data_IF_234872598148
#
_entry.id   IF_234872598148
#
_cell.length_a   1.000
_cell.length_b   1.000
_cell.length_c   1.000
_cell.angle_alpha   90.00
_cell.angle_beta   90.00
_cell.angle_gamma   90.00
#
_symmetry.space_group_name_H-M   'P 1'
#
loop_
_entity.id
_entity.type
_entity.pdbx_description
1 polymer ?
#
# COMPACT_ATOMS: atom_id res chain seq x y z
N UNK A 1 -18.61 -10.48 30.30
CA UNK A 1 -18.61 -9.80 31.78
C UNK A 1 -20.66 -9.98 31.80
N UNK A 2 -20.60 -11.06 32.67
CA UNK A 2 -21.82 -12.24 32.93
C UNK A 2 -22.35 -11.45 34.02
N UNK A 3 -21.44 -10.51 34.74
CA UNK A 3 -22.48 -9.41 35.80
C UNK A 3 -23.45 -8.59 35.19
N UNK A 4 -22.72 -7.91 33.99
CA UNK A 4 -23.48 -6.87 33.78
C UNK A 4 -24.54 -7.26 32.73
N UNK A 5 -24.46 -8.79 32.43
CA UNK A 5 -25.99 -9.75 31.59
C UNK A 5 -26.78 -10.38 33.17
N UNK A 6 -26.62 -10.57 33.51
CA UNK A 6 -27.34 -11.10 34.89
C UNK A 6 -28.36 -10.27 35.54
N UNK A 7 -27.58 -8.61 35.69
CA UNK A 7 -28.36 -7.72 36.06
C UNK A 7 -29.47 -6.80 35.43
N UNK A 8 -29.12 -7.43 34.25
CA UNK A 8 -30.39 -6.79 32.94
C UNK A 8 -31.54 -7.53 32.73
N UNK A 9 -31.19 -8.88 33.48
CA UNK A 9 -32.04 -10.57 33.19
C UNK A 9 -32.88 -11.10 34.17
N UNK A 10 -32.77 -10.12 35.67
CA UNK A 10 -33.17 -10.67 36.53
C UNK A 10 -34.84 -10.21 36.60
N UNK A 11 -35.66 -11.22 36.06
CA UNK A 11 -37.46 -11.08 36.36
C UNK A 11 -37.82 -10.56 37.86
N UNK A 12 -37.72 -9.70 37.88
CA UNK A 12 -38.47 -8.91 39.35
C UNK A 12 -39.69 -9.90 39.22
N UNK A 13 -39.93 -9.50 40.82
CA UNK A 13 -41.55 -10.48 40.71
C UNK A 13 -42.81 -9.68 40.13
N UNK A 14 -43.05 -8.44 40.24
CA UNK A 14 -43.97 -7.60 39.29
C UNK A 14 -43.64 -8.69 37.59
N UNK A 15 -42.38 -8.85 37.60
CA UNK A 15 -42.40 -9.69 36.16
C UNK A 15 -43.14 -11.44 36.06
N UNK A 16 -43.50 -11.64 37.30
CA UNK A 16 -43.44 -13.39 37.48
C UNK A 16 -44.69 -13.40 37.08
N UNK A 17 -45.70 -12.78 36.78
CA UNK A 17 -47.38 -13.10 36.34
C UNK A 17 -47.01 -13.24 34.96
N UNK A 18 -46.23 -13.00 33.92
CA UNK A 18 -45.59 -12.74 32.43
C UNK A 18 -44.90 -14.00 32.26
N UNK A 19 -44.49 -14.76 33.24
CA UNK A 19 -43.92 -16.17 32.73
C UNK A 19 -45.30 -17.26 32.55
N UNK A 20 -44.96 -18.14 31.81
CA UNK A 20 -45.86 -19.76 31.84
C UNK A 20 -45.54 -20.17 33.36
N UNK A 21 -46.80 -21.13 33.83
CA UNK A 21 -46.79 -21.55 35.16
C UNK A 21 -45.43 -22.42 35.61
N UNK A 22 -45.03 -23.02 34.70
CA UNK A 22 -43.11 -24.40 34.42
C UNK A 22 -42.34 -23.07 34.82
N UNK A 23 -41.82 -21.76 33.92
CA UNK A 23 -41.50 -20.96 34.94
C UNK A 23 -41.01 -20.23 35.65
N UNK A 24 -42.00 -20.36 36.55
CA UNK A 24 -42.27 -19.52 37.42
C UNK A 24 -41.58 -20.67 38.73
N UNK A 25 -42.25 -21.73 38.81
CA UNK A 25 -41.93 -22.74 39.47
C UNK A 25 -40.97 -23.23 39.93
N UNK A 26 -39.78 -23.24 39.27
CA UNK A 26 -38.07 -23.99 39.40
C UNK A 26 -37.24 -22.72 39.37
N UNK A 27 -37.28 -21.40 39.77
CA UNK A 27 -36.26 -20.04 40.20
C UNK A 27 -35.32 -20.06 39.01
N UNK A 28 -35.69 -20.44 38.15
CA UNK A 28 -34.65 -20.60 36.78
C UNK A 28 -34.42 -18.71 36.70
N UNK A 29 -33.31 -18.61 36.27
CA UNK A 29 -32.78 -17.08 35.64
C UNK A 29 -33.14 -17.83 34.07
N UNK A 30 -34.28 -16.97 33.65
CA UNK A 30 -34.61 -16.87 32.36
C UNK A 30 -34.12 -15.82 31.79
N UNK A 31 -33.33 -16.04 30.60
CA UNK A 31 -32.58 -14.88 29.75
C UNK A 31 -33.07 -14.61 28.56
N UNK A 32 -33.93 -13.51 28.48
CA UNK A 32 -33.80 -12.94 26.71
C UNK A 32 -33.48 -13.26 25.36
N UNK A 33 -33.33 -14.21 24.98
CA UNK A 33 -33.42 -14.46 23.57
C UNK A 33 -32.83 -13.10 22.75
N UNK A 34 -33.90 -12.13 22.82
CA UNK A 34 -33.48 -11.45 21.54
C UNK A 34 -32.82 -10.20 22.25
N UNK A 35 -32.52 -9.59 23.17
CA UNK A 35 -31.67 -9.23 23.77
C UNK A 35 -30.16 -9.58 23.63
N UNK A 36 -30.18 -10.98 23.89
CA UNK A 36 -29.12 -11.88 23.98
C UNK A 36 -28.46 -11.35 22.45
N UNK A 37 -29.39 -12.06 21.30
CA UNK A 37 -29.08 -11.68 19.81
C UNK A 37 -28.59 -10.25 19.59
N UNK A 38 -29.36 -9.14 19.95
CA UNK A 38 -29.30 -7.68 20.12
C UNK A 38 -27.51 -7.70 20.37
N UNK A 39 -27.83 -8.42 21.28
CA UNK A 39 -26.05 -8.13 22.09
C UNK A 39 -25.05 -8.37 20.91
N UNK A 40 -25.06 -9.84 20.95
CA UNK A 40 -24.56 -10.48 19.76
C UNK A 40 -24.16 -9.59 18.36
N UNK A 41 -25.55 -9.39 17.92
CA UNK A 41 -25.06 -8.73 16.42
C UNK A 41 -24.14 -7.22 16.67
N UNK A 42 -24.68 -6.72 17.77
CA UNK A 42 -23.77 -5.23 17.90
C UNK A 42 -22.37 -5.44 18.38
N UNK A 43 -21.95 -6.11 19.50
CA UNK A 43 -20.76 -6.20 20.79
C UNK A 43 -19.72 -7.22 19.81
N UNK A 44 -20.49 -8.58 19.35
CA UNK A 44 -19.72 -10.10 19.69
C UNK A 44 -19.58 -9.82 18.00
N UNK A 45 -20.31 -10.06 16.53
CA UNK A 45 -20.44 -10.43 15.55
C UNK A 45 -19.52 -9.37 14.66
N UNK A 46 -18.92 -8.19 15.29
CA UNK A 46 -18.50 -6.95 13.96
C UNK A 46 -17.08 -8.18 14.25
N UNK A 47 -16.69 -8.31 15.55
CA UNK A 47 -15.63 -8.94 15.54
C UNK A 47 -15.03 -10.44 15.49
N UNK A 48 -15.60 -11.50 14.96
CA UNK A 48 -16.00 -12.44 14.52
C UNK A 48 -15.67 -12.26 12.85
N UNK A 49 -15.03 -11.64 12.53
CA UNK A 49 -14.70 -11.95 11.02
C UNK A 49 -12.98 -11.00 10.78
N UNK A 50 -12.50 -12.08 10.48
CA UNK A 50 -11.01 -11.38 9.42
C UNK A 50 -11.52 -11.14 8.41
N UNK A 51 -10.65 -9.71 7.69
CA UNK A 51 -11.02 -8.97 6.27
C UNK A 51 -10.30 -9.72 5.56
N UNK A 52 -10.37 -10.19 4.53
CA UNK A 52 -9.43 -10.65 3.41
C UNK A 52 -8.90 -9.73 2.65
N UNK A 53 -7.32 -10.06 2.72
CA UNK A 53 -6.46 -8.96 2.23
C UNK A 53 -5.36 -10.12 0.68
N UNK A 54 -6.35 -9.13 -0.28
CA UNK A 54 -6.05 -10.09 -1.57
C UNK A 54 -4.41 -9.65 -1.99
N UNK A 55 -3.95 -10.88 -2.50
CA UNK A 55 -2.30 -10.78 -3.00
C UNK A 55 -2.53 -10.04 -4.20
N UNK A 56 -1.35 -8.66 -4.18
CA UNK A 56 -0.96 -7.64 -5.24
C UNK A 56 0.34 -8.04 -6.20
N UNK A 57 0.30 -8.33 -6.86
CA UNK A 57 1.32 -8.40 -7.73
C UNK A 57 1.73 -7.39 -8.96
N UNK A 58 2.77 -7.19 -9.02
CA UNK A 58 3.18 -6.23 -9.87
C UNK A 58 3.54 -6.99 -11.32
N UNK A 59 3.08 -6.12 -12.47
CA UNK A 59 3.14 -6.77 -13.83
C UNK A 59 3.80 -6.34 -14.86
N UNK A 60 4.75 -6.10 -15.50
CA UNK A 60 4.96 -6.02 -17.16
C UNK A 60 3.88 -5.93 -18.24
N UNK A 61 3.79 -4.93 -19.20
CA UNK A 61 2.86 -4.96 -19.90
C UNK A 61 2.86 -5.70 -20.96
N UNK A 62 3.60 -7.34 -20.66
CA UNK A 62 3.34 -8.81 -21.28
C UNK A 62 2.52 -9.48 -20.02
N UNK A 63 1.72 -8.80 -19.43
CA UNK A 63 1.78 -9.43 -18.04
C UNK A 63 3.18 -10.69 -17.47
N UNK A 64 3.45 -10.49 -17.36
CA UNK A 64 4.78 -11.46 -17.15
C UNK A 64 4.83 -10.61 -15.78
N UNK A 65 4.87 -11.50 -14.25
CA UNK A 65 5.03 -10.84 -12.90
C UNK A 65 6.58 -10.62 -12.76
N UNK A 66 6.41 -9.28 -12.28
CA UNK A 66 7.92 -8.64 -11.89
C UNK A 66 8.24 -8.52 -10.20
N UNK A 67 7.35 -8.87 -9.54
CA UNK A 67 7.73 -8.43 -7.92
C UNK A 67 6.37 -8.88 -7.24
N UNK A 68 5.99 -9.36 -6.47
CA UNK A 68 4.67 -9.31 -5.09
C UNK A 68 4.86 -8.45 -4.44
N UNK A 69 3.48 -7.46 -4.64
CA UNK A 69 3.87 -6.33 -3.38
C UNK A 69 3.03 -6.80 -1.91
N UNK A 70 2.16 -7.63 -2.30
CA UNK A 70 1.24 -8.34 -0.82
C UNK A 70 1.19 -9.46 -1.04
N UNK A 71 1.44 -10.75 -0.33
CA UNK A 71 1.01 -12.09 -0.31
C UNK A 71 -0.66 -11.91 -0.46
N UNK A 72 -0.91 -11.25 0.64
CA UNK A 72 -2.48 -11.03 1.04
C UNK A 72 -2.71 -12.46 2.28
N UNK A 73 -3.68 -12.50 2.80
CA UNK A 73 -4.49 -13.66 3.37
C UNK A 73 -5.85 -14.15 3.17
N UNK A 74 -6.28 -14.87 3.22
CA UNK A 74 -7.73 -15.29 3.40
C UNK A 74 -8.52 -14.64 4.15
N UNK A 75 -10.15 -14.23 3.88
CA UNK A 75 -10.44 -13.90 4.82
C UNK A 75 -11.27 -14.70 5.66
N UNK A 76 -12.35 -14.47 6.61
CA UNK A 76 -13.18 -15.10 6.91
C UNK A 76 -14.70 -14.47 7.45
N UNK A 77 -15.62 -15.08 7.10
CA UNK A 77 -16.96 -14.35 7.60
C UNK A 77 -17.96 -15.79 7.81
N UNK A 78 -18.63 -14.81 8.76
CA UNK A 78 -19.50 -15.80 8.92
C UNK A 78 -20.88 -16.61 7.38
N UNK A 79 -20.49 -18.22 8.07
CA UNK A 79 -21.26 -18.78 7.09
C UNK A 79 -22.94 -18.02 6.92
N UNK A 80 -23.12 -18.51 5.84
CA UNK A 80 -24.69 -18.15 5.78
C UNK A 80 -25.65 -18.88 6.67
N UNK A 81 -26.55 -18.16 7.19
CA UNK A 81 -27.11 -18.30 8.27
C UNK A 81 -26.84 -19.10 9.61
N UNK A 82 -25.51 -19.02 9.90
CA UNK A 82 -24.66 -19.57 10.92
C UNK A 82 -24.63 -18.61 12.28
N UNK A 83 -25.29 -17.12 12.30
CA UNK A 83 -25.77 -16.52 13.32
C UNK A 83 -27.50 -16.59 13.59
N UNK A 84 -28.03 -16.96 12.84
CA UNK A 84 -29.09 -17.21 13.28
C UNK A 84 -29.35 -17.66 14.89
N UNK A 85 -30.76 -17.41 15.61
CA UNK A 85 -31.00 -17.80 16.95
C UNK A 85 -29.73 -17.53 17.86
N UNK A 86 -28.42 -17.19 17.53
CA UNK A 86 -27.50 -17.33 18.85
C UNK A 86 -27.65 -16.85 19.79
N UNK A 87 -28.54 -15.95 19.72
CA UNK A 87 -29.88 -15.42 21.12
C UNK A 87 -29.99 -16.38 21.82
N UNK A 88 -30.73 -17.28 21.50
CA UNK A 88 -31.24 -18.59 21.87
C UNK A 88 -30.89 -19.46 22.19
N UNK A 89 -29.56 -19.90 21.58
CA UNK A 89 -28.75 -20.54 21.95
C UNK A 89 -27.63 -20.26 22.98
N UNK A 90 -27.57 -18.77 23.28
CA UNK A 90 -26.56 -18.29 24.35
C UNK A 90 -27.67 -18.10 25.22
N UNK A 91 -29.04 -17.91 25.60
CA UNK A 91 -29.86 -18.30 26.73
C UNK A 91 -30.07 -19.48 27.19
N UNK A 92 -29.42 -20.55 26.46
CA UNK A 92 -29.92 -21.89 27.42
C UNK A 92 -28.11 -22.04 27.79
N UNK A 93 -27.31 -21.82 27.21
CA UNK A 93 -26.22 -21.77 27.84
C UNK A 93 -25.81 -21.52 28.87
N UNK A 94 -26.62 -20.01 29.11
CA UNK A 94 -26.27 -19.58 30.02
C UNK A 94 -27.11 -19.75 31.58
N UNK A 95 -28.42 -20.44 30.87
CA UNK A 95 -29.30 -21.27 31.94
C UNK A 95 -28.96 -22.46 32.44
N UNK A 96 -28.29 -22.96 31.61
CA UNK A 96 -27.10 -24.18 32.26
C UNK A 96 -25.58 -23.73 33.24
N UNK A 97 -25.65 -22.12 33.30
CA UNK A 97 -23.92 -22.10 33.64
C UNK A 97 -22.99 -22.83 33.07
N UNK A 98 -22.99 -23.84 32.18
CA UNK A 98 -21.86 -24.40 31.68
C UNK A 98 -21.91 -24.35 29.61
N UNK A 99 -20.89 -24.40 29.13
CA UNK A 99 -21.59 -24.64 27.45
C UNK A 99 -20.81 -23.66 27.10
N UNK A 100 -20.65 -23.92 25.53
CA UNK A 100 -20.12 -22.90 23.96
C UNK A 100 -21.43 -22.49 23.50
N UNK A 101 -21.53 -21.54 22.58
CA UNK A 101 -22.08 -21.24 21.45
C UNK A 101 -21.08 -21.25 20.11
N UNK A 102 -20.88 -22.26 19.14
CA UNK A 102 -19.88 -21.73 18.31
C UNK A 102 -20.79 -21.01 17.20
N UNK A 103 -20.45 -20.22 16.37
CA UNK A 103 -21.14 -19.50 15.17
C UNK A 103 -19.98 -20.07 14.09
N UNK A 104 -20.17 -21.06 12.98
CA UNK A 104 -19.62 -21.62 11.83
C UNK A 104 -19.37 -20.31 11.11
N UNK A 105 -17.37 -20.46 10.37
CA UNK A 105 -16.94 -19.62 9.77
C UNK A 105 -16.84 -19.77 8.62
N UNK A 106 -17.36 -19.15 7.07
CA UNK A 106 -16.73 -19.18 5.89
C UNK A 106 -15.51 -18.67 5.10
N UNK A 107 -14.41 -19.67 4.74
CA UNK A 107 -13.65 -18.38 4.46
C UNK A 107 -14.15 -17.96 3.15
N UNK A 108 -13.32 -16.48 3.27
CA UNK A 108 -13.38 -15.46 1.96
C UNK A 108 -11.99 -15.63 1.04
N UNK A 109 -11.88 -16.48 0.35
CA UNK A 109 -10.23 -16.67 -0.45
C UNK A 109 -10.13 -15.21 -0.95
N UNK A 110 -8.51 -14.50 -0.85
CA UNK A 110 -8.24 -13.97 -1.66
C UNK A 110 -7.85 -14.02 -2.84
N UNK A 111 -7.91 -12.97 -3.38
CA UNK A 111 -8.17 -12.86 -4.75
C UNK A 111 -6.36 -12.28 -5.33
N UNK A 112 -6.12 -12.18 -6.59
CA UNK A 112 -4.61 -11.98 -7.23
C UNK A 112 -5.52 -10.72 -7.74
N UNK A 113 -5.32 -10.28 -7.68
CA UNK A 113 -5.03 -8.44 -7.96
C UNK A 113 -3.87 -7.77 -8.68
N UNK A 114 -3.65 -7.55 -9.91
CA UNK A 114 -2.30 -7.48 -11.00
C UNK A 114 -2.11 -5.75 -11.37
N UNK A 115 -1.50 -5.12 -11.13
CA UNK A 115 -0.83 -3.45 -11.19
C UNK A 115 0.04 -3.87 -11.96
N UNK A 116 0.13 -2.30 -12.91
CA UNK A 116 1.24 -2.00 -13.61
C UNK A 116 1.46 -0.74 -13.13
N UNK A 117 3.42 -1.00 -13.04
CA UNK A 117 4.09 0.09 -12.45
C UNK A 117 4.30 1.16 -14.12
N UNK A 118 4.64 2.17 -13.35
CA UNK A 118 4.99 3.22 -14.48
C UNK A 118 5.52 4.46 -14.15
N UNK A 119 6.67 4.94 -14.75
CA UNK A 119 7.05 6.39 -14.58
C UNK A 119 7.25 7.19 -15.87
N UNK A 120 6.43 8.19 -15.79
CA UNK A 120 6.75 9.79 -16.53
C UNK A 120 7.62 10.87 -15.64
N UNK A 121 8.14 10.82 -16.44
CA UNK A 121 9.19 12.43 -16.34
C UNK A 121 9.26 13.46 -17.40
N UNK A 122 8.66 14.78 -16.95
CA UNK A 122 8.49 16.03 -17.70
C UNK A 122 9.48 16.56 -17.33
N UNK A 123 10.54 16.70 -18.58
CA UNK A 123 11.69 17.63 -17.56
C UNK A 123 11.60 19.27 -17.76
N UNK A 124 10.58 19.84 -18.26
CA UNK A 124 9.91 21.07 -18.37
C UNK A 124 9.44 21.57 -17.44
N UNK A 125 8.49 20.84 -16.14
CA UNK A 125 7.71 20.86 -15.73
C UNK A 125 9.09 20.71 -13.75
N UNK A 126 9.89 19.60 -14.31
CA UNK A 126 11.03 18.64 -13.77
C UNK A 126 10.11 18.35 -12.37
N UNK A 127 9.13 17.57 -12.88
CA UNK A 127 8.30 16.28 -12.26
C UNK A 127 8.70 14.82 -12.69
N UNK A 128 8.79 14.24 -11.95
CA UNK A 128 8.63 12.37 -11.61
C UNK A 128 7.36 12.18 -11.20
N UNK A 129 6.45 11.71 -12.03
CA UNK A 129 5.17 10.40 -11.48
C UNK A 129 4.63 9.41 -11.85
N UNK A 130 5.04 9.14 -10.49
CA UNK A 130 4.99 7.35 -10.62
C UNK A 130 3.45 6.98 -10.67
N UNK A 131 3.11 6.33 -11.70
CA UNK A 131 1.75 5.77 -12.00
C UNK A 131 1.67 3.98 -11.30
N UNK A 132 0.68 3.64 -10.82
CA UNK A 132 -0.21 2.15 -10.84
C UNK A 132 -1.26 2.18 -11.54
N UNK A 133 -1.18 1.50 -12.44
CA UNK A 133 -2.29 1.37 -13.77
C UNK A 133 -2.25 2.98 -14.22
N UNK A 134 -3.34 3.50 -14.30
CA UNK A 134 -3.68 4.91 -14.82
C UNK A 134 -3.78 5.91 -13.81
N UNK A 135 -3.18 5.46 -12.45
CA UNK A 135 -3.38 6.53 -11.54
C UNK A 135 -2.50 6.72 -11.07
N UNK A 136 -1.93 8.21 -10.78
CA UNK A 136 -0.85 9.19 -10.31
C UNK A 136 -0.55 8.52 -8.61
N UNK A 137 -0.05 7.45 -8.10
CA UNK A 137 0.46 7.30 -7.18
C UNK A 137 0.95 8.40 -5.77
N UNK A 138 2.29 8.93 -6.70
CA UNK A 138 3.15 9.56 -6.46
C UNK A 138 3.72 10.69 -7.36
N UNK A 139 3.94 11.93 -6.82
CA UNK A 139 4.61 12.89 -8.08
C UNK A 139 5.88 13.25 -6.93
N UNK A 140 6.99 13.30 -7.63
CA UNK A 140 8.13 13.85 -6.92
C UNK A 140 8.63 15.22 -7.64
N UNK A 141 9.25 15.74 -7.27
CA UNK A 141 10.43 16.84 -7.96
C UNK A 141 11.80 16.36 -8.24
N UNK A 142 12.22 17.15 -9.22
CA UNK A 142 13.45 16.05 -10.11
C UNK A 142 14.34 17.35 -10.12
N UNK A 143 15.72 17.13 -10.00
CA UNK A 143 16.77 17.61 -11.16
C UNK A 143 17.63 16.92 -12.02
N UNK A 144 17.50 17.12 -13.64
CA UNK A 144 17.72 16.55 -14.47
C UNK A 144 19.15 17.65 -15.16
N UNK A 145 19.34 16.83 -16.65
CA UNK A 145 20.42 17.77 -16.86
C UNK A 145 19.83 19.29 -17.53
N UNK A 146 20.62 20.10 -17.86
CA UNK A 146 20.49 21.29 -18.51
C UNK A 146 20.53 21.78 -20.25
N UNK A 147 21.04 20.49 -20.93
CA UNK A 147 20.85 20.66 -22.14
C UNK A 147 20.15 20.16 -22.80
N UNK A 148 18.64 19.79 -22.41
CA UNK A 148 17.72 19.60 -23.02
C UNK A 148 17.21 21.05 -23.44
N UNK A 149 16.62 21.16 -24.70
CA UNK A 149 15.44 21.70 -25.21
C UNK A 149 13.96 21.73 -24.33
N UNK A 150 13.76 22.62 -24.05
CA UNK A 150 12.34 22.79 -23.21
C UNK A 150 11.50 22.80 -23.94
N UNK A 151 11.11 23.09 -25.33
CA UNK A 151 10.14 22.65 -25.56
C UNK A 151 10.18 20.90 -26.79
N UNK A 152 11.60 20.71 -27.62
CA UNK A 152 11.44 19.92 -28.31
C UNK A 152 12.11 18.54 -27.51
N UNK A 153 12.84 18.43 -26.35
CA UNK A 153 13.12 17.46 -25.94
C UNK A 153 14.34 17.67 -25.81
N UNK A 154 14.85 17.72 -27.34
CA UNK A 154 16.18 17.26 -27.84
C UNK A 154 17.00 17.45 -27.32
N UNK A 155 18.46 17.20 -27.51
CA UNK A 155 19.75 17.40 -26.75
C UNK A 155 20.74 18.65 -27.81
N UNK A 156 20.40 19.98 -26.86
CA UNK A 156 21.18 20.68 -27.62
C UNK A 156 22.38 21.30 -26.89
N UNK A 157 22.19 21.05 -25.50
CA UNK A 157 23.46 21.27 -24.67
C UNK A 157 24.66 20.22 -24.46
N UNK A 158 25.51 19.89 -23.65
CA UNK A 158 26.57 19.03 -23.77
C UNK A 158 26.27 18.08 -22.69
N UNK A 159 25.22 18.16 -21.76
CA UNK A 159 24.93 17.04 -21.28
C UNK A 159 22.96 17.26 -21.29
N UNK A 160 22.92 16.11 -21.57
CA UNK A 160 20.62 15.85 -21.66
C UNK A 160 20.86 14.50 -21.17
N UNK A 161 19.29 14.50 -20.30
CA UNK A 161 18.81 13.68 -19.98
C UNK A 161 17.93 12.79 -21.12
N UNK A 162 18.23 11.83 -21.82
CA UNK A 162 17.46 11.41 -22.79
C UNK A 162 16.00 11.24 -22.70
N UNK A 163 15.20 11.43 -23.51
CA UNK A 163 13.55 11.64 -24.12
C UNK A 163 13.24 10.41 -24.63
N UNK A 164 12.35 9.65 -24.77
CA UNK A 164 11.59 8.97 -24.98
C UNK A 164 11.71 7.89 -24.26
N UNK A 165 10.95 6.48 -24.37
CA UNK A 165 10.70 5.06 -24.10
C UNK A 165 11.65 4.23 -23.62
N UNK A 166 11.80 3.59 -22.10
CA UNK A 166 13.13 3.46 -21.49
C UNK A 166 12.39 2.04 -20.40
N UNK A 167 13.03 1.66 -20.35
CA UNK A 167 12.86 0.26 -18.61
C UNK A 167 13.94 0.36 -17.81
N UNK A 168 13.53 0.42 -16.36
CA UNK A 168 14.59 0.13 -15.06
C UNK A 168 15.42 -1.50 -15.95
N UNK A 169 16.42 -1.28 -16.15
CA UNK A 169 17.04 -2.37 -16.55
C UNK A 169 17.97 -3.18 -15.73
N UNK A 170 18.49 -2.15 -14.37
CA UNK A 170 19.41 -1.97 -13.43
C UNK A 170 19.36 -1.60 -12.36
N UNK A 171 18.70 -2.16 -10.86
CA UNK A 171 18.80 -1.61 -9.68
C UNK A 171 20.08 -1.60 -9.01
N UNK A 172 20.18 -0.45 -8.01
CA UNK A 172 21.91 -0.22 -7.54
C UNK A 172 21.50 0.03 -6.01
N UNK A 173 21.39 -0.79 -4.89
CA UNK A 173 21.54 0.31 -3.41
C UNK A 173 22.30 1.43 -2.81
N UNK A 174 23.22 1.30 -3.80
CA UNK A 174 24.19 2.31 -3.74
C UNK A 174 25.37 1.92 -4.84
N UNK A 175 26.23 3.28 -5.21
CA UNK A 175 27.08 3.19 -6.45
C UNK A 175 28.24 4.42 -6.44
N UNK A 176 29.29 4.24 -6.36
CA UNK A 176 30.04 5.18 -6.65
C UNK A 176 29.82 5.84 -8.69
N UNK A 177 29.90 7.09 -8.93
CA UNK A 177 29.89 7.69 -10.03
C UNK A 177 30.89 8.32 -10.49
N UNK A 178 31.35 8.07 -11.70
CA UNK A 178 32.40 8.88 -12.05
C UNK A 178 32.24 8.48 -13.81
N UNK A 179 33.09 9.86 -14.24
CA UNK A 179 32.41 10.01 -15.69
C UNK A 179 33.97 10.77 -16.24
N UNK A 180 34.35 10.67 -17.47
CA UNK A 180 34.98 12.23 -18.30
C UNK A 180 33.70 12.38 -19.48
N UNK A 181 33.91 13.54 -19.48
CA UNK A 181 33.32 14.38 -20.54
C UNK A 181 33.90 15.23 -21.44
N UNK A 182 34.56 14.55 -22.74
CA UNK A 182 35.34 15.75 -23.32
C UNK A 182 33.80 16.48 -24.48
N UNK A 183 34.10 18.41 -23.51
CA UNK A 183 33.11 19.36 -24.09
C UNK A 183 33.09 19.79 -25.47
N UNK A 184 32.66 20.30 -25.91
CA UNK A 184 32.38 20.72 -27.56
C UNK A 184 33.78 21.72 -27.41
N UNK A 185 34.13 22.50 -26.48
CA UNK A 185 34.94 23.74 -26.35
C UNK A 185 36.77 23.33 -26.51
N UNK A 186 36.50 21.82 -26.33
CA UNK A 186 37.79 21.17 -26.27
C UNK A 186 38.01 21.35 -24.20
N UNK A 187 37.50 22.03 -23.71
CA UNK A 187 37.55 21.31 -22.16
C UNK A 187 37.00 19.65 -21.89
N UNK A 188 37.79 19.47 -20.45
CA UNK A 188 37.56 17.85 -20.76
C UNK A 188 37.00 18.23 -18.93
N UNK A 189 35.68 17.55 -18.68
CA UNK A 189 34.85 17.89 -17.69
C UNK A 189 35.59 16.36 -16.93
N UNK A 190 35.39 16.32 -15.33
CA UNK A 190 35.45 14.80 -14.88
C UNK A 190 34.54 14.89 -13.69
N UNK A 191 33.93 13.68 -13.79
CA UNK A 191 33.26 13.85 -11.97
C UNK A 191 33.40 12.60 -11.10
N UNK A 192 33.24 12.39 -10.36
CA UNK A 192 33.19 11.52 -9.02
C UNK A 192 32.69 11.31 -7.23
N UNK A 193 31.64 11.11 -8.12
CA UNK A 193 30.90 10.79 -6.84
C UNK A 193 30.50 9.90 -5.99
N UNK A 194 30.63 10.20 -4.47
CA UNK A 194 30.51 8.62 -3.87
C UNK A 194 29.22 8.76 -3.34
N UNK A 195 28.84 7.50 -3.23
CA UNK A 195 27.53 6.76 -2.26
C UNK A 195 26.45 7.43 -2.86
N UNK A 196 25.88 7.27 -4.37
CA UNK A 196 24.73 7.59 -4.91
C UNK A 196 23.83 6.49 -4.60
N UNK A 197 22.91 6.63 -3.94
CA UNK A 197 22.03 5.51 -3.23
C UNK A 197 20.75 5.73 -4.30
N UNK A 198 20.05 4.42 -3.86
CA UNK A 198 18.83 4.01 -4.07
C UNK A 198 19.02 4.41 -6.06
N UNK A 199 19.45 3.80 -6.54
CA UNK A 199 20.02 3.97 -8.59
C UNK A 199 18.79 2.95 -9.12
N UNK A 200 18.14 3.40 -10.31
CA UNK A 200 17.74 2.76 -10.98
C UNK A 200 17.55 3.16 -12.27
N UNK A 201 19.14 2.45 -13.19
CA UNK A 201 19.14 2.68 -14.52
C UNK A 201 18.07 2.77 -15.13
N UNK A 202 17.61 3.22 -16.73
CA UNK A 202 16.48 2.85 -17.56
C UNK A 202 17.08 3.66 -18.80
N UNK A 203 18.39 3.95 -18.91
CA UNK A 203 19.12 4.10 -20.33
C UNK A 203 20.90 3.58 -19.84
N UNK A 204 21.68 3.54 -20.77
CA UNK A 204 22.81 2.77 -20.57
C UNK A 204 23.80 3.59 -19.64
N UNK A 205 23.41 4.63 -19.30
CA UNK A 205 24.15 5.80 -18.29
C UNK A 205 23.50 6.45 -16.98
N UNK A 206 22.29 6.71 -17.79
CA UNK A 206 21.25 7.15 -17.09
C UNK A 206 20.53 6.70 -15.82
N UNK A 207 20.27 6.84 -14.61
CA UNK A 207 20.04 6.69 -13.78
C UNK A 207 19.16 7.30 -12.73
N UNK A 208 17.63 7.16 -12.15
CA UNK A 208 16.70 7.80 -11.32
C UNK A 208 17.68 7.26 -9.96
N UNK A 209 17.84 8.07 -9.30
CA UNK A 209 18.40 8.30 -8.20
C UNK A 209 18.76 9.47 -6.95
N UNK A 210 18.94 8.67 -6.08
CA UNK A 210 19.09 9.88 -4.75
C UNK A 210 19.83 11.14 -5.22
N UNK A 211 19.62 12.50 -5.33
CA UNK A 211 20.16 13.49 -5.19
C UNK A 211 21.17 13.59 -4.63
N UNK A 212 22.61 13.57 -5.28
CA UNK A 212 24.09 13.14 -4.71
C UNK A 212 24.27 14.37 -4.08
N UNK A 213 25.16 14.80 -2.66
CA UNK A 213 25.78 15.79 -1.95
C UNK A 213 24.95 15.03 -0.74
N UNK A 214 24.67 17.01 -0.01
CA UNK A 214 23.90 16.41 1.23
C UNK A 214 22.66 16.48 0.84
N UNK A 215 21.67 16.21 2.59
CA UNK A 215 20.31 15.94 2.86
C UNK A 215 19.41 17.06 1.73
N UNK A 216 18.67 16.74 0.69
CA UNK A 216 17.36 17.33 0.42
C UNK A 216 16.42 16.80 0.41
N UNK A 217 15.17 17.14 1.01
CA UNK A 217 13.98 16.55 0.53
C UNK A 217 13.57 16.98 -0.46
N UNK A 218 12.73 16.26 -1.17
CA UNK A 218 11.51 16.47 -2.40
C UNK A 218 10.84 18.27 -2.49
N UNK A 219 10.12 18.43 -1.58
CA UNK A 219 9.82 19.45 -1.09
C UNK A 219 11.09 20.97 -1.74
N UNK A 220 11.92 20.50 -1.36
CA UNK A 220 12.90 21.85 -1.63
C UNK A 220 13.75 21.80 -3.00
N UNK A 221 13.49 20.13 -3.63
CA UNK A 221 14.53 20.40 -5.33
C UNK A 221 13.75 21.11 -5.80
N UNK A 222 12.65 21.77 -6.36
CA UNK A 222 12.90 22.84 -7.04
C UNK A 222 13.26 23.88 -6.75
N UNK A 223 13.98 24.52 -5.81
CA UNK A 223 15.28 25.37 -5.37
C UNK A 223 16.51 25.15 -5.91
N UNK A 224 16.49 23.64 -5.99
CA UNK A 224 17.99 23.29 -6.24
C UNK A 224 17.79 23.28 -8.14
N UNK A 225 19.15 24.32 -8.45
CA UNK A 225 19.46 23.93 -10.14
C UNK A 225 19.90 22.53 -10.92
N UNK A 226 19.20 22.55 -12.08
CA UNK A 226 19.81 21.23 -12.87
C UNK A 226 21.27 21.70 -13.13
N UNK A 227 21.89 20.29 -13.28
CA UNK A 227 23.34 20.25 -13.92
C UNK A 227 23.96 18.44 -13.58
N UNK A 228 22.81 18.08 -13.43
CA UNK A 228 22.90 16.41 -14.09
C UNK A 228 23.29 16.05 -15.34
N UNK A 229 24.74 15.19 -15.39
CA UNK A 229 25.49 14.52 -16.46
C UNK A 229 23.80 13.57 -17.19
N UNK A 230 22.94 13.69 -17.32
CA UNK A 230 21.97 12.93 -17.87
C UNK A 230 21.02 11.98 -16.63
N UNK A 231 21.23 11.69 -15.15
CA UNK A 231 20.55 11.26 -14.68
C UNK A 231 19.37 12.23 -13.76
N UNK A 232 18.55 11.88 -13.41
CA UNK A 232 17.68 12.24 -12.94
C UNK A 232 17.64 12.15 -10.88
N UNK A 233 17.72 13.51 -10.30
CA UNK A 233 17.94 13.56 -8.96
C UNK A 233 16.63 13.57 -8.55
N UNK A 234 16.59 12.68 -7.51
CA UNK A 234 15.18 12.64 -6.45
C UNK A 234 15.53 12.78 -5.01
N UNK A 235 14.41 13.48 -4.45
CA UNK A 235 14.47 13.76 -2.94
C UNK A 235 15.53 12.82 -2.09
N UNK A 236 15.77 13.17 -0.70
CA UNK A 236 16.52 12.43 0.00
C UNK A 236 15.37 11.34 0.56
N UNK A 237 13.70 11.91 1.24
CA UNK A 237 12.95 11.46 1.60
C UNK A 237 11.84 10.84 0.41
N UNK A 238 12.34 10.83 -0.46
CA UNK A 238 11.53 9.88 -1.22
C UNK A 238 11.93 9.10 -2.23
N UNK A 239 13.56 8.69 -1.81
CA UNK A 239 14.49 8.24 -2.72
C UNK A 239 14.22 6.67 -2.73
N UNK A 240 14.45 6.34 -1.19
CA UNK A 240 13.99 4.61 -0.59
C UNK A 240 12.69 4.33 -1.27
N UNK A 241 11.58 5.15 -1.01
CA UNK A 241 10.11 4.77 -1.16
C UNK A 241 10.32 3.97 -2.62
N UNK A 242 10.64 5.21 -3.67
CA UNK A 242 11.08 5.43 -5.17
C UNK A 242 11.33 3.72 -5.39
N UNK A 243 12.68 3.76 -4.78
CA UNK A 243 14.05 2.42 -5.26
C UNK A 243 12.64 1.17 -4.72
N UNK A 244 12.11 0.90 -3.81
CA UNK A 244 11.25 -0.12 -3.04
C UNK A 244 10.33 -0.12 -4.15
N UNK A 245 9.83 1.30 -4.80
CA UNK A 245 8.29 0.56 -5.39
C UNK A 245 8.69 0.12 -6.92
N UNK A 246 9.28 1.03 -7.61
CA UNK A 246 10.45 0.91 -8.72
C UNK A 246 10.81 -0.39 -9.31
N UNK A 247 10.31 -1.36 -9.73
CA UNK A 247 10.82 -2.74 -10.18
C UNK A 247 11.30 -2.39 -11.39
N UNK A 248 12.31 -3.82 -11.37
CA UNK A 248 13.19 -4.03 -12.92
C UNK A 248 12.28 -4.46 -14.03
N UNK A 249 12.30 -3.86 -14.99
CA UNK A 249 11.55 -3.91 -15.70
C UNK A 249 9.98 -2.57 -16.25
N UNK A 250 10.24 -1.94 -14.98
CA UNK A 250 9.35 -0.87 -15.31
C UNK A 250 9.64 0.01 -16.49
N UNK A 251 8.40 0.71 -16.58
CA UNK A 251 8.50 1.49 -17.46
C UNK A 251 8.69 3.08 -17.47
N UNK A 252 9.46 3.66 -18.21
CA UNK A 252 10.34 5.26 -17.99
C UNK A 252 9.97 5.91 -19.25
N UNK A 253 9.00 7.11 -19.08
CA UNK A 253 9.06 8.06 -20.33
C UNK A 253 9.30 9.23 -19.85
N UNK A 254 9.89 9.73 -20.87
CA UNK A 254 10.77 11.00 -20.30
C UNK A 254 10.54 11.95 -21.56
N UNK A 255 9.62 12.93 -21.05
CA UNK A 255 9.35 13.91 -22.17
C UNK A 255 9.66 15.56 -21.69
N UNK A 256 9.28 16.56 -22.47
CA UNK A 256 8.91 17.81 -21.97
C UNK A 256 7.92 18.62 -22.06
#
# INVERSE_FOLDING_TARGET
NASMLGSAMRIDANQQSKLKDNEVRNGYVVFDADKLQQYYDEQIKPNLKLEREDKKVVVNNAGEVLSTETEGHDGIVIADGADTEVGARLAQVLATGTGSVNVDGKVDPKQEVKVTHRVAIDLSDRKLYAYENDTVVKTLNVVVAEGNDNVTGECVGMMCTPTGDFNVWQKLPSQDMSGTLNLADGTVETWDVKDVGFVNYFSSGCAIHRIAGGYVADAVMPSIANGSHGCVGIGWDVAEWFYNWCNMGTSVHIQV
#
